data_IF_154345387083
#
_entry.id   IF_154345387083
#
_cell.length_a   1.000
_cell.length_b   1.000
_cell.length_c   1.000
_cell.angle_alpha   90.00
_cell.angle_beta   90.00
_cell.angle_gamma   90.00
#
_symmetry.space_group_name_H-M   'P 1'
#
loop_
_entity.id
_entity.type
_entity.pdbx_description
1 polymer ?
#
# COMPACT_ATOMS: atom_id res chain seq x y z
N UNK A 1 -17.94 -18.31 -29.24
CA UNK A 1 -16.15 -18.45 -29.08
C UNK A 1 -16.69 -16.57 -29.00
N UNK A 2 -16.25 -15.66 -28.03
CA UNK A 2 -16.06 -14.40 -28.19
C UNK A 2 -14.41 -13.65 -28.45
N UNK A 3 -14.73 -13.21 -30.05
CA UNK A 3 -13.18 -12.55 -30.12
C UNK A 3 -13.33 -10.66 -29.47
N UNK A 4 -12.41 -10.73 -28.56
CA UNK A 4 -12.34 -9.46 -28.15
C UNK A 4 -11.07 -9.11 -29.18
N UNK A 5 -11.99 -7.93 -29.99
CA UNK A 5 -11.54 -6.36 -31.05
C UNK A 5 -10.83 -5.52 -30.00
N UNK A 6 -9.39 -5.34 -30.17
CA UNK A 6 -9.37 -4.16 -30.04
C UNK A 6 -9.49 -2.88 -28.36
N UNK A 7 -9.66 -3.48 -28.14
CA UNK A 7 -9.97 -2.71 -26.42
C UNK A 7 -8.24 -2.59 -25.75
N UNK A 8 -7.89 -1.40 -25.81
CA UNK A 8 -6.88 -0.62 -25.15
C UNK A 8 -6.98 -0.75 -23.66
N UNK A 9 -7.01 -2.31 -23.09
CA UNK A 9 -6.71 -2.50 -22.04
C UNK A 9 -5.59 -1.70 -21.28
N UNK A 10 -6.41 -0.36 -20.57
CA UNK A 10 -5.41 0.61 -20.18
C UNK A 10 -4.39 -0.27 -19.59
N UNK A 11 -2.97 0.18 -19.13
CA UNK A 11 -2.30 -0.21 -18.52
C UNK A 11 -3.27 -0.10 -16.73
N UNK A 12 -3.49 -1.58 -16.13
CA UNK A 12 -3.48 -1.58 -14.54
C UNK A 12 -2.49 -1.25 -13.79
N UNK A 13 -2.56 0.54 -13.33
CA UNK A 13 -1.79 0.55 -12.44
C UNK A 13 -1.39 -0.23 -11.28
N UNK A 14 -0.11 -0.89 -10.82
CA UNK A 14 0.32 -1.94 -10.50
C UNK A 14 1.33 -0.81 -9.17
N UNK A 15 0.46 -0.54 -8.18
CA UNK A 15 1.36 -0.05 -7.07
C UNK A 15 1.91 -0.57 -6.08
N UNK A 16 2.73 -0.61 -5.49
CA UNK A 16 2.99 -0.39 -4.30
C UNK A 16 3.73 0.21 -3.03
N UNK A 17 3.72 -0.36 -1.81
CA UNK A 17 4.15 0.73 -0.62
C UNK A 17 5.47 0.39 -0.06
N UNK A 18 6.58 1.15 -0.47
CA UNK A 18 7.92 1.24 -0.18
C UNK A 18 7.97 0.95 1.01
N UNK A 19 8.62 -0.16 1.80
CA UNK A 19 8.37 -0.18 3.44
C UNK A 19 9.43 0.82 4.35
N UNK A 20 10.31 0.54 3.75
CA UNK A 20 11.43 1.57 3.79
C UNK A 20 11.23 3.82 4.06
N UNK A 21 10.25 3.77 3.56
CA UNK A 21 9.92 5.28 3.31
C UNK A 21 8.22 5.23 3.36
N UNK A 22 7.37 4.28 3.23
CA UNK A 22 5.74 4.41 3.45
C UNK A 22 5.55 5.42 2.29
N UNK A 23 6.54 5.47 1.20
CA UNK A 23 5.85 6.08 -0.06
C UNK A 23 5.46 4.83 -1.05
N UNK A 24 4.28 5.31 -1.83
CA UNK A 24 3.69 4.44 -2.93
C UNK A 24 4.27 4.67 -4.22
N UNK A 25 4.40 3.69 -4.51
CA UNK A 25 5.62 4.24 -6.20
C UNK A 25 4.65 3.09 -7.28
N UNK A 26 4.90 2.98 -8.47
CA UNK A 26 4.58 2.25 -9.98
C UNK A 26 5.44 1.13 -9.98
N UNK A 27 4.88 0.02 -10.05
CA UNK A 27 5.51 -1.17 -10.15
C UNK A 27 6.08 -1.58 -11.26
N UNK A 28 4.85 -0.74 -12.75
CA UNK A 28 5.08 -1.14 -14.14
C UNK A 28 5.30 -2.71 -14.08
N UNK A 29 5.98 -3.08 -14.97
CA UNK A 29 5.95 -4.94 -15.64
C UNK A 29 6.98 -5.59 -14.55
N UNK A 30 7.43 -5.05 -13.66
CA UNK A 30 8.23 -5.48 -13.29
C UNK A 30 8.66 -5.87 -11.84
N UNK A 31 8.68 -6.91 -10.89
CA UNK A 31 8.70 -6.96 -9.43
C UNK A 31 9.51 -6.07 -8.85
N UNK A 32 9.19 -5.08 -8.36
CA UNK A 32 9.96 -3.81 -7.45
C UNK A 32 9.54 -4.02 -6.51
N UNK A 33 10.57 -3.59 -5.33
CA UNK A 33 10.13 -3.95 -3.61
C UNK A 33 10.20 -2.62 -2.94
N UNK A 34 11.14 -1.75 -3.92
CA UNK A 34 11.22 -0.61 -3.44
C UNK A 34 11.26 0.61 -4.04
N UNK A 35 10.57 1.36 -3.91
CA UNK A 35 10.55 2.75 -4.37
C UNK A 35 12.01 3.24 -5.42
N UNK A 36 12.52 2.93 -5.50
CA UNK A 36 14.13 3.45 -5.91
C UNK A 36 15.59 3.10 -4.58
N UNK A 37 16.47 2.81 -5.46
CA UNK A 37 17.73 2.33 -4.92
C UNK A 37 18.30 3.04 -3.57
N UNK A 38 17.77 4.21 -3.36
CA UNK A 38 18.25 5.12 -1.73
C UNK A 38 17.43 3.90 -0.57
N UNK A 39 16.19 3.66 -1.15
CA UNK A 39 15.15 2.71 -0.21
C UNK A 39 15.60 1.44 -0.04
N UNK A 40 16.14 0.56 -1.17
CA UNK A 40 16.68 -0.68 -1.53
C UNK A 40 18.21 -0.47 -0.48
N UNK A 41 19.09 0.28 -0.88
CA UNK A 41 20.51 0.64 -0.15
C UNK A 41 20.13 1.38 1.85
N UNK A 42 18.83 1.48 1.92
CA UNK A 42 18.68 1.37 3.37
C UNK A 42 18.43 0.09 3.87
N UNK A 43 17.23 -0.65 2.98
CA UNK A 43 17.24 -1.65 3.32
C UNK A 43 17.93 -2.69 3.77
N UNK A 44 18.77 -2.56 2.52
CA UNK A 44 20.14 -3.55 3.09
C UNK A 44 20.78 -3.60 4.02
N UNK A 45 21.41 -1.99 4.88
CA UNK A 45 21.69 -1.91 5.93
C UNK A 45 21.09 -1.97 7.02
N UNK A 46 19.45 -2.00 6.99
CA UNK A 46 18.89 -2.41 8.18
C UNK A 46 19.14 -3.95 8.03
N UNK A 47 18.78 -4.67 7.26
CA UNK A 47 18.96 -6.54 6.82
C UNK A 47 20.65 -6.49 7.55
N UNK A 48 21.31 -5.87 7.74
CA UNK A 48 23.13 -5.96 7.87
C UNK A 48 22.71 -5.74 9.60
N UNK A 49 21.77 -5.37 10.21
CA UNK A 49 21.45 -5.24 11.81
C UNK A 49 20.93 -5.96 12.36
N UNK A 50 20.11 -7.11 11.70
CA UNK A 50 18.85 -7.57 11.96
C UNK A 50 17.54 -7.18 12.03
N UNK A 51 17.81 -5.68 11.79
CA UNK A 51 16.24 -5.06 11.90
C UNK A 51 15.68 -4.84 10.53
N UNK A 52 15.67 -5.24 9.56
CA UNK A 52 14.94 -5.64 8.42
C UNK A 52 13.28 -5.78 8.36
N UNK A 53 12.62 -4.90 7.96
CA UNK A 53 11.44 -5.63 7.63
C UNK A 53 10.83 -7.23 6.72
N UNK A 54 10.46 -7.80 6.39
CA UNK A 54 9.87 -9.31 6.05
C UNK A 54 10.04 -8.76 4.76
N UNK A 55 10.62 -9.54 3.67
CA UNK A 55 10.04 -9.22 2.09
C UNK A 55 8.88 -9.91 2.00
N UNK A 56 8.21 -9.83 0.77
CA UNK A 56 6.48 -11.07 0.11
C UNK A 56 5.39 -10.01 0.96
N UNK A 57 5.69 -9.60 2.39
CA UNK A 57 4.33 -8.88 2.64
C UNK A 57 4.11 -7.80 2.09
N UNK A 58 4.76 -7.33 0.96
CA UNK A 58 3.80 -6.10 0.24
C UNK A 58 3.32 -6.94 -0.91
N UNK A 59 1.75 -6.40 -0.88
CA UNK A 59 0.60 -7.05 -1.84
C UNK A 59 0.84 -6.15 -2.95
N UNK A 60 0.87 -6.47 -4.27
CA UNK A 60 0.73 -5.63 -5.46
C UNK A 60 -0.60 -5.07 -5.73
N UNK A 61 -0.75 -3.94 -5.48
CA UNK A 61 -2.53 -3.75 -5.90
C UNK A 61 -2.83 -3.04 -6.92
N UNK A 62 -3.29 -3.66 -7.80
CA UNK A 62 -3.84 -3.55 -9.21
C UNK A 62 -4.86 -2.19 -9.03
N UNK A 63 -4.87 -0.93 -9.31
CA UNK A 63 -5.73 0.11 -9.51
C UNK A 63 -6.10 0.04 -10.70
N UNK A 64 -7.28 -0.07 -11.38
CA UNK A 64 -8.20 0.03 -12.53
C UNK A 64 -7.76 1.48 -13.14
N UNK A 65 -7.03 1.88 -13.87
CA UNK A 65 -7.04 2.92 -14.44
C UNK A 65 -8.94 3.70 -15.38
N UNK A 66 -9.57 3.35 -14.61
CA UNK A 66 -10.86 3.76 -15.07
C UNK A 66 -10.81 5.06 -14.87
N UNK A 67 -11.17 5.53 -16.10
CA UNK A 67 -11.44 7.39 -16.43
C UNK A 67 -12.23 7.63 -16.22
N UNK A 68 -12.52 8.42 -14.86
CA UNK A 68 -13.78 8.74 -14.25
C UNK A 68 -13.86 9.91 -14.75
N UNK A 69 -14.69 10.61 -15.34
CA UNK A 69 -15.26 11.89 -15.65
C UNK A 69 -15.44 12.43 -14.62
N UNK A 70 -15.06 13.82 -14.13
CA UNK A 70 -15.24 14.81 -13.11
C UNK A 70 -14.69 13.88 -12.19
N UNK A 71 -14.15 14.93 -10.44
CA UNK A 71 -14.00 14.38 -9.22
C UNK A 71 -15.39 13.99 -8.46
N UNK A 72 -16.12 13.43 -8.89
CA UNK A 72 -17.23 12.81 -7.79
C UNK A 72 -16.48 12.54 -6.44
N UNK A 73 -17.13 13.23 -5.52
CA UNK A 73 -17.09 13.23 -4.34
C UNK A 73 -16.95 11.74 -3.92
N UNK A 74 -16.13 10.98 -2.97
CA UNK A 74 -16.02 9.35 -2.55
C UNK A 74 -17.30 9.54 -2.25
N UNK A 75 -18.46 8.72 -2.63
CA UNK A 75 -19.50 8.54 -1.67
C UNK A 75 -19.15 7.98 -0.62
N UNK A 76 -19.22 8.02 0.98
CA UNK A 76 -18.53 7.67 2.01
C UNK A 76 -19.26 5.40 2.14
N UNK A 77 -17.50 4.83 1.45
CA UNK A 77 -17.83 3.51 1.16
C UNK A 77 -17.89 2.99 3.10
N UNK A 78 -19.30 2.85 2.54
CA UNK A 78 -20.22 1.90 3.73
C UNK A 78 -19.72 0.58 3.79
N UNK A 79 -18.62 0.09 3.33
CA UNK A 79 -17.83 -1.38 3.94
C UNK A 79 -17.29 -1.47 4.78
N UNK A 80 -17.82 -1.81 6.11
CA UNK A 80 -17.75 -1.84 7.45
C UNK A 80 -16.91 -3.30 7.29
N UNK A 81 -15.92 -3.50 6.83
CA UNK A 81 -15.06 -4.81 7.16
C UNK A 81 -14.42 -4.61 8.67
N UNK A 82 -15.04 -5.25 9.48
CA UNK A 82 -14.58 -5.58 10.64
C UNK A 82 -13.17 -5.45 10.71
N UNK A 83 -12.16 -5.41 11.74
CA UNK A 83 -10.62 -6.00 11.93
C UNK A 83 -10.85 -7.52 12.24
N UNK A 84 -12.23 -7.98 12.74
CA UNK A 84 -11.92 -9.51 12.73
C UNK A 84 -11.74 -9.67 11.19
N UNK A 85 -12.49 -9.35 10.37
CA UNK A 85 -12.69 -9.68 8.98
C UNK A 85 -11.55 -10.20 7.95
N UNK A 86 -10.55 -8.40 8.72
CA UNK A 86 -8.82 -7.87 7.81
C UNK A 86 -8.23 -9.03 8.73
N UNK A 87 -8.57 -9.70 9.82
CA UNK A 87 -7.14 -10.47 10.42
C UNK A 87 -8.05 -11.65 9.96
N UNK A 88 -8.45 -12.51 9.78
CA UNK A 88 -9.37 -13.63 8.88
C UNK A 88 -9.05 -13.80 7.64
N UNK A 89 -8.79 -12.81 6.86
CA UNK A 89 -8.47 -12.71 5.44
C UNK A 89 -6.85 -12.26 5.19
N UNK A 90 -6.31 -12.26 6.62
CA UNK A 90 -4.65 -12.44 6.73
C UNK A 90 -4.35 -13.15 6.90
N UNK A 91 -2.67 -13.43 6.72
CA UNK A 91 -1.83 -14.15 6.95
C UNK A 91 -1.65 -13.74 8.51
N UNK A 92 -2.46 -12.95 9.36
CA UNK A 92 -2.20 -12.88 10.58
C UNK A 92 -1.04 -11.99 11.49
N UNK A 93 -0.33 -11.47 10.39
CA UNK A 93 1.47 -11.25 10.45
C UNK A 93 0.52 -9.46 11.09
N UNK A 94 1.14 -8.75 11.56
CA UNK A 94 1.19 -7.24 11.97
C UNK A 94 2.36 -6.90 10.93
N UNK A 95 1.43 -5.97 9.77
CA UNK A 95 2.57 -5.67 8.67
C UNK A 95 3.69 -4.50 8.99
N UNK A 96 3.35 -3.30 9.92
CA UNK A 96 4.16 -2.63 10.69
C UNK A 96 5.52 -3.11 11.62
N UNK A 97 5.24 -4.39 12.54
CA UNK A 97 6.00 -4.79 13.03
C UNK A 97 6.41 -6.21 12.36
N UNK A 98 5.35 -7.27 11.96
CA UNK A 98 6.41 -8.37 11.49
C UNK A 98 6.33 -9.08 12.64
N UNK A 99 5.37 -9.35 13.69
CA UNK A 99 4.97 -9.86 14.90
C UNK A 99 3.55 -10.83 14.21
N UNK A 100 3.18 -11.81 14.87
CA UNK A 100 1.70 -12.44 14.46
C UNK A 100 1.05 -11.72 15.66
N UNK A 101 0.00 -11.37 14.59
CA UNK A 101 -1.20 -10.89 15.68
C UNK A 101 -1.82 -12.26 17.00
N UNK A 102 -2.16 -12.18 17.95
CA UNK A 102 -3.07 -12.68 18.31
C UNK A 102 -4.64 -13.13 17.68
N UNK A 103 -4.79 -13.96 17.09
CA UNK A 103 -6.31 -14.14 16.54
C UNK A 103 -7.09 -13.76 17.67
N UNK A 104 -7.48 -14.25 18.63
CA UNK A 104 -8.22 -13.52 20.37
C UNK A 104 -8.09 -12.21 20.30
N UNK A 105 -6.82 -11.78 19.62
CA UNK A 105 -6.78 -10.25 20.71
C UNK A 105 -6.97 -9.30 19.56
N UNK A 106 -6.92 -7.72 20.53
CA UNK A 106 -7.65 -6.68 19.85
C UNK A 106 -6.62 -6.31 18.79
N UNK A 107 -7.69 -5.85 17.59
CA UNK A 107 -6.22 -6.10 16.27
C UNK A 107 -6.68 -4.69 15.49
N UNK A 108 -6.27 -3.61 15.22
CA UNK A 108 -6.43 -2.85 14.03
C UNK A 108 -6.23 -2.78 13.13
N UNK A 109 -6.64 -2.16 12.01
CA UNK A 109 -6.73 -2.33 10.34
C UNK A 109 -6.30 -0.97 9.60
N UNK A 110 -5.62 -1.18 8.66
CA UNK A 110 -5.16 0.16 8.19
C UNK A 110 -5.74 0.00 6.46
N UNK A 111 -5.01 1.10 6.14
CA UNK A 111 -5.38 1.23 4.20
C UNK A 111 -3.98 0.53 3.89
N UNK A 112 -3.95 -0.41 2.81
CA UNK A 112 -2.49 -0.65 2.22
C UNK A 112 -2.31 0.31 1.37
N UNK A 113 -3.15 1.02 0.64
CA UNK A 113 -2.97 2.33 -0.40
C UNK A 113 -3.93 2.84 0.19
N UNK A 114 -3.88 4.45 1.01
CA UNK A 114 -5.12 5.43 1.13
C UNK A 114 -6.21 5.32 -0.19
N UNK A 115 -7.38 5.85 0.45
CA UNK A 115 -8.46 5.92 -0.82
C UNK A 115 -8.42 7.50 -1.24
N UNK A 116 -7.57 8.28 -0.69
CA UNK A 116 -7.16 9.78 -1.60
C UNK A 116 -6.17 9.16 -2.51
N UNK A 117 -5.31 7.99 -2.59
CA UNK A 117 -4.19 8.18 -3.32
C UNK A 117 -4.41 7.37 -4.92
N UNK A 118 -5.87 6.41 -4.43
CA UNK A 118 -6.76 5.57 -5.97
C UNK A 118 -6.86 4.17 -5.11
N UNK A 119 -6.69 3.94 -4.09
CA UNK A 119 -6.80 3.10 -3.14
C UNK A 119 -8.36 2.35 -3.36
N UNK A 120 -8.41 1.19 -3.39
CA UNK A 120 -10.47 0.75 -3.81
C UNK A 120 -10.50 0.49 -2.00
N UNK A 121 -12.04 0.27 -1.87
CA UNK A 121 -12.50 0.40 -0.37
C UNK A 121 -12.43 -1.55 -0.75
N UNK A 122 -11.35 -1.80 -0.62
CA UNK A 122 -11.84 -3.41 -0.58
C UNK A 122 -11.13 -4.40 0.26
N UNK A 123 -11.32 -5.53 0.74
CA UNK A 123 -10.87 -6.48 1.75
C UNK A 123 -9.22 -6.42 1.50
N UNK A 124 -8.90 -6.90 0.29
CA UNK A 124 -7.26 -7.01 -0.17
C UNK A 124 -6.69 -5.46 0.20
N UNK A 125 -7.28 -4.62 0.41
CA UNK A 125 -6.48 -2.86 0.28
C UNK A 125 -6.96 -3.22 1.72
N UNK A 126 -6.87 -4.20 2.54
CA UNK A 126 -6.80 -3.57 4.29
C UNK A 126 -5.52 -4.94 5.02
N UNK A 127 -5.05 -3.82 5.48
CA UNK A 127 -3.93 -4.84 5.91
C UNK A 127 -3.95 -4.89 7.92
N UNK A 128 -3.94 -5.95 8.66
CA UNK A 128 -3.88 -6.05 9.76
C UNK A 128 -2.54 -5.29 10.32
N UNK A 129 -3.11 -4.89 12.16
CA UNK A 129 -2.09 -4.25 12.50
C UNK A 129 -2.34 -4.29 14.25
N UNK A 130 -1.28 -3.98 15.06
CA UNK A 130 -1.34 -4.53 16.73
C UNK A 130 -2.04 -2.72 16.53
N UNK A 131 -2.88 -2.48 17.81
CA UNK A 131 -3.08 -1.24 18.09
C UNK A 131 -1.82 -0.72 18.28
N UNK A 132 -1.05 -0.97 18.63
CA UNK A 132 -0.11 0.28 18.85
C UNK A 132 0.99 0.55 18.35
N UNK A 133 1.05 -0.72 17.18
CA UNK A 133 1.44 -0.30 15.63
C UNK A 133 0.57 0.94 14.58
N UNK A 134 -0.44 0.54 14.79
CA UNK A 134 -1.93 1.73 13.79
C UNK A 134 -0.99 3.23 13.67
N UNK A 135 -0.75 3.65 14.36
CA UNK A 135 -0.16 5.14 14.74
C UNK A 135 0.79 5.29 14.14
N UNK A 136 1.84 4.48 13.86
CA UNK A 136 2.99 4.56 13.36
C UNK A 136 3.57 4.32 11.80
N UNK A 137 2.10 3.43 11.53
CA UNK A 137 2.08 2.79 10.12
C UNK A 137 1.14 3.85 9.59
N UNK A 138 -0.26 4.48 9.81
CA UNK A 138 -0.06 6.16 9.07
C UNK A 138 0.51 7.21 9.06
N UNK A 139 1.23 7.55 10.31
CA UNK A 139 1.98 8.11 9.82
C UNK A 139 3.71 7.89 8.89
N UNK A 140 3.69 6.71 8.77
CA UNK A 140 4.96 6.82 8.24
C UNK A 140 4.44 6.43 6.62
N UNK A 141 2.92 6.22 6.25
CA UNK A 141 2.37 6.18 5.20
C UNK A 141 2.19 7.80 4.41
N UNK A 142 1.65 8.62 5.50
CA UNK A 142 1.64 10.01 5.67
C UNK A 142 3.19 11.34 4.95
N UNK A 143 4.08 10.53 5.89
CA UNK A 143 5.44 10.65 5.39
C UNK A 143 5.93 10.58 4.61
N UNK A 144 5.78 9.37 3.86
CA UNK A 144 6.02 8.96 2.69
C UNK A 144 5.66 9.49 1.22
N UNK A 145 4.14 9.97 1.21
CA UNK A 145 3.63 10.48 0.40
C UNK A 145 4.21 11.90 0.98
N UNK A 146 3.65 13.13 1.59
CA UNK A 146 4.41 14.14 1.79
C UNK A 146 5.75 14.46 1.13
N UNK A 147 7.02 13.19 1.70
CA UNK A 147 8.10 13.93 0.86
C UNK A 147 7.92 13.27 -0.85
N UNK A 148 7.43 12.30 -1.06
CA UNK A 148 6.91 12.04 -2.77
C UNK A 148 6.67 13.73 -3.32
N UNK A 149 5.77 14.47 -2.76
CA UNK A 149 4.87 15.34 -2.81
C UNK A 149 5.94 16.44 -3.24
N UNK A 150 6.75 16.85 -2.63
CA UNK A 150 7.58 17.84 -2.06
C UNK A 150 8.70 17.48 -3.31
N UNK A 151 9.33 16.60 -3.81
CA UNK A 151 10.47 16.31 -4.40
C UNK A 151 9.69 16.26 -5.77
N UNK A 152 8.34 15.81 -6.10
CA UNK A 152 7.58 16.05 -7.54
C UNK A 152 7.50 17.62 -8.00
N UNK A 153 7.30 18.22 -7.26
CA UNK A 153 6.85 19.88 -6.79
C UNK A 153 8.31 20.43 -7.08
N UNK A 154 9.09 19.94 -6.93
CA UNK A 154 11.20 20.07 -7.29
C UNK A 154 11.67 20.23 -8.37
N UNK A 155 10.97 19.16 -9.25
CA UNK A 155 11.23 18.70 -10.24
C UNK A 155 10.09 19.47 -11.65
N UNK A 156 9.41 20.01 -11.26
CA UNK A 156 8.56 21.04 -12.27
C UNK A 156 8.48 22.23 -11.98
N UNK A 157 9.67 22.93 -11.06
CA UNK A 157 9.76 24.20 -10.64
C UNK A 157 11.90 24.48 -11.13
N UNK A 158 12.00 23.16 -11.97
CA UNK A 158 13.72 23.25 -12.20
C UNK A 158 13.34 23.02 -13.99
#
# INVERSE_FOLDING_TARGET
MVRYHGRIVKPVQKKKLCFMCGAYFDVGNQVKDFCGATCRKRYERAKRRGNAPRRGLNKVITVEDVFKPEPVEPEPVTMVFSNADVLAASDGVCVECYKLIDRSGPCASGWLLPLEAGGEPVLENRVPLHIACKARWEARTANGRARKKRIAGKRRDA
#
